data_IF_248890527686
#
_entry.id   IF_248890527686
#
_cell.length_a   1.000
_cell.length_b   1.000
_cell.length_c   1.000
_cell.angle_alpha   90.00
_cell.angle_beta   90.00
_cell.angle_gamma   90.00
#
_symmetry.space_group_name_H-M   'P 1'
#
loop_
_entity.id
_entity.type
_entity.pdbx_description
1 polymer ?
#
# COMPACT_ATOMS: atom_id res chain seq x y z
N UNK A 1 -54.83 32.90 38.06
CA UNK A 1 -54.61 34.67 37.77
C UNK A 1 -53.39 34.45 37.04
N UNK A 2 -53.46 34.82 35.45
CA UNK A 2 -54.06 36.20 34.96
C UNK A 2 -53.09 35.53 33.75
N UNK A 3 -54.19 35.33 32.24
CA UNK A 3 -55.30 36.15 32.01
C UNK A 3 -55.65 35.97 30.25
N UNK A 4 -56.76 35.18 29.89
CA UNK A 4 -56.90 34.76 28.62
C UNK A 4 -57.53 35.70 27.73
N UNK A 5 -56.72 36.43 26.51
CA UNK A 5 -57.38 37.21 25.23
C UNK A 5 -58.02 38.40 26.05
N UNK A 6 -58.44 39.00 24.83
CA UNK A 6 -58.94 39.23 23.47
C UNK A 6 -58.66 40.91 22.86
N UNK A 7 -57.46 41.05 21.94
CA UNK A 7 -58.13 42.31 21.01
C UNK A 7 -57.59 41.97 19.88
N UNK A 8 -57.97 42.22 18.72
CA UNK A 8 -58.27 42.07 17.48
C UNK A 8 -59.00 43.52 16.49
N UNK A 9 -57.93 43.82 16.04
CA UNK A 9 -58.65 44.60 14.77
C UNK A 9 -57.68 44.30 13.67
N UNK A 10 -57.78 43.56 12.16
CA UNK A 10 -58.48 43.63 11.48
C UNK A 10 -58.25 45.25 10.13
N UNK A 11 -57.52 44.30 8.84
CA UNK A 11 -57.82 44.94 7.64
C UNK A 11 -56.54 45.71 7.38
N UNK A 12 -56.25 45.74 5.87
CA UNK A 12 -55.37 46.31 4.72
C UNK A 12 -53.87 45.72 5.20
N UNK A 13 -53.15 45.40 4.18
CA UNK A 13 -53.37 45.61 2.82
C UNK A 13 -52.41 46.24 1.68
N UNK A 14 -51.56 45.20 1.26
CA UNK A 14 -50.62 45.33 0.12
C UNK A 14 -49.35 46.78 0.90
N UNK A 15 -47.94 46.26 -0.02
CA UNK A 15 -48.05 46.14 -1.13
C UNK A 15 -46.21 45.34 -1.34
N UNK A 16 -45.59 44.63 -2.54
CA UNK A 16 -44.61 44.22 -2.22
C UNK A 16 -43.58 45.05 -1.53
N UNK A 17 -42.14 43.85 -1.39
CA UNK A 17 -40.92 44.04 -1.25
C UNK A 17 -40.10 42.61 -1.35
N UNK A 18 -39.63 43.27 -2.71
CA UNK A 18 -38.25 42.06 -2.74
C UNK A 18 -37.48 42.07 -2.22
N UNK A 19 -36.83 40.94 -1.91
CA UNK A 19 -36.06 40.32 -0.35
C UNK A 19 -34.01 41.39 -1.30
N UNK A 20 -33.63 42.07 0.27
CA UNK A 20 -32.40 42.06 -0.44
C UNK A 20 -31.75 41.51 0.19
N UNK A 21 -31.23 40.18 -0.89
CA UNK A 21 -30.19 39.43 -0.36
C UNK A 21 -28.93 39.82 -0.39
N UNK A 22 -27.82 40.00 1.26
CA UNK A 22 -27.23 40.53 1.28
C UNK A 22 -26.03 39.23 1.29
N UNK A 23 -25.37 39.42 -0.57
CA UNK A 23 -24.48 38.72 -0.94
C UNK A 23 -23.33 39.01 0.04
N UNK A 24 -23.05 38.38 0.62
CA UNK A 24 -21.60 38.41 1.88
C UNK A 24 -20.31 37.44 0.64
N UNK A 25 -19.88 38.59 0.50
CA UNK A 25 -18.43 37.79 -0.34
C UNK A 25 -16.95 37.84 0.57
N UNK A 26 -17.61 36.51 0.82
CA UNK A 26 -16.11 35.65 1.12
C UNK A 26 -15.09 35.85 0.21
N UNK A 27 -13.98 37.05 0.73
CA UNK A 27 -12.52 36.52 0.17
C UNK A 27 -12.25 35.17 -0.69
N UNK A 28 -12.47 34.33 -1.51
CA UNK A 28 -11.51 33.43 -1.71
C UNK A 28 -10.18 33.31 -1.83
N UNK A 29 -9.24 33.96 -0.71
CA UNK A 29 -8.04 34.00 -0.54
C UNK A 29 -7.34 32.71 0.01
N UNK A 30 -7.44 32.12 -1.18
CA UNK A 30 -7.28 30.56 -0.61
C UNK A 30 -6.23 29.82 -2.32
N UNK A 31 -5.32 31.06 -2.30
CA UNK A 31 -3.69 30.50 -2.84
C UNK A 31 -2.74 31.10 -1.81
N UNK A 32 -2.74 30.22 -0.61
CA UNK A 32 -1.60 30.09 -0.33
C UNK A 32 -0.08 29.30 -1.28
N UNK A 33 0.50 30.13 -1.70
CA UNK A 33 1.73 29.07 -2.40
C UNK A 33 2.44 28.17 -1.10
N UNK A 34 1.95 27.08 -1.52
CA UNK A 34 3.03 25.43 -0.76
C UNK A 34 4.12 26.14 -1.08
N UNK A 35 5.09 25.62 0.30
CA UNK A 35 6.60 26.12 0.33
C UNK A 35 7.43 24.72 -0.45
N UNK A 36 7.95 24.58 -1.67
CA UNK A 36 8.06 24.10 -2.82
C UNK A 36 8.48 22.56 -1.90
N UNK A 37 7.39 21.47 -2.12
CA UNK A 37 7.79 20.40 -1.07
C UNK A 37 8.54 19.42 -2.05
N UNK A 38 9.87 19.21 -0.86
CA UNK A 38 10.69 18.02 -1.38
C UNK A 38 9.95 17.03 -1.80
N UNK A 39 10.50 16.81 -2.74
CA UNK A 39 9.43 15.48 -3.91
C UNK A 39 10.33 14.09 -3.00
N UNK A 40 9.96 13.86 -2.17
CA UNK A 40 10.48 12.52 -1.13
C UNK A 40 10.23 11.21 -2.35
N UNK A 41 11.27 10.69 -2.82
CA UNK A 41 11.10 9.60 -3.19
C UNK A 41 10.93 8.25 -2.16
N UNK A 42 9.54 7.43 -3.00
CA UNK A 42 9.46 6.91 -1.75
C UNK A 42 11.05 5.87 -1.62
N UNK A 43 11.30 4.65 -2.49
CA UNK A 43 12.32 4.28 -2.76
C UNK A 43 13.82 4.45 -3.37
N UNK A 44 14.96 3.76 -3.04
CA UNK A 44 15.71 3.42 -3.99
C UNK A 44 16.15 1.88 -4.81
N UNK A 45 16.73 2.24 -5.64
CA UNK A 45 17.43 0.89 -6.68
C UNK A 45 18.90 0.51 -6.44
N UNK A 46 19.22 -0.38 -5.72
CA UNK A 46 20.53 -0.45 -5.15
C UNK A 46 21.00 -1.22 -6.62
N UNK A 47 21.53 -1.28 -7.74
CA UNK A 47 21.76 -2.22 -8.33
C UNK A 47 23.12 -4.05 -8.13
N UNK A 48 22.88 -4.43 -8.09
CA UNK A 48 24.13 -5.84 -7.95
C UNK A 48 25.02 -5.62 -8.82
N UNK A 49 26.36 -5.89 -8.37
CA UNK A 49 27.83 -6.08 -9.60
C UNK A 49 27.62 -7.85 -10.04
N UNK A 50 27.14 -8.68 -9.50
CA UNK A 50 27.01 -9.91 -9.58
C UNK A 50 26.00 -10.50 -10.71
N UNK A 51 24.64 -10.22 -10.57
CA UNK A 51 23.87 -10.20 -11.16
C UNK A 51 22.90 -9.13 -11.33
N UNK A 52 21.97 -9.65 -12.33
CA UNK A 52 21.35 -8.05 -12.96
C UNK A 52 19.58 -8.05 -12.20
N UNK A 53 19.81 -8.14 -10.57
CA UNK A 53 18.72 -8.49 -9.93
C UNK A 53 18.58 -7.07 -9.19
N UNK A 54 18.24 -6.21 -8.85
CA UNK A 54 18.02 -4.58 -8.21
C UNK A 54 17.70 -5.24 -6.32
N UNK A 55 18.13 -4.63 -5.33
CA UNK A 55 17.33 -4.03 -4.13
C UNK A 55 16.94 -3.27 -3.92
N UNK A 56 15.29 -2.98 -3.59
CA UNK A 56 14.39 -2.26 -3.53
C UNK A 56 14.96 -1.97 -1.70
N UNK A 57 15.21 -0.73 -2.11
CA UNK A 57 15.58 0.07 -0.59
C UNK A 57 14.01 0.99 -0.61
N UNK A 58 12.98 0.76 0.53
CA UNK A 58 11.96 1.56 1.11
C UNK A 58 12.75 2.19 2.18
N UNK A 59 12.04 3.61 1.69
CA UNK A 59 11.73 4.75 2.88
C UNK A 59 10.39 3.94 3.71
N UNK A 60 11.07 4.35 5.27
CA UNK A 60 10.25 3.67 6.23
C UNK A 60 9.16 4.01 6.00
N UNK A 61 8.53 5.63 5.76
CA UNK A 61 6.95 5.72 5.44
C UNK A 61 6.14 4.79 4.27
N UNK A 62 7.22 4.55 2.91
CA UNK A 62 6.64 3.56 2.19
C UNK A 62 6.41 2.26 2.40
N UNK A 63 7.74 1.70 3.15
CA UNK A 63 7.34 0.50 4.13
C UNK A 63 5.99 0.35 4.76
N UNK A 64 5.29 1.28 5.52
CA UNK A 64 4.60 1.49 6.37
C UNK A 64 3.14 1.64 5.49
N UNK A 65 3.10 2.06 4.51
CA UNK A 65 1.87 2.51 3.17
C UNK A 65 1.86 1.57 2.57
N UNK A 66 2.80 0.35 2.60
CA UNK A 66 2.78 -0.84 1.49
C UNK A 66 2.23 -2.01 2.81
N UNK A 67 2.52 -1.88 3.97
CA UNK A 67 2.12 -2.43 5.35
C UNK A 67 2.75 -3.39 5.19
N UNK A 68 4.03 -3.45 4.69
CA UNK A 68 5.13 -4.48 5.12
C UNK A 68 5.20 -5.12 5.71
N UNK A 69 4.94 -7.00 5.85
CA UNK A 69 5.18 -8.05 6.47
C UNK A 69 5.90 -8.77 5.95
N UNK A 70 7.02 -9.60 7.29
CA UNK A 70 7.40 -10.86 6.43
C UNK A 70 7.54 -12.05 7.33
N UNK A 71 7.64 -13.47 6.93
CA UNK A 71 7.52 -14.59 7.45
C UNK A 71 8.74 -15.10 7.08
N UNK A 72 9.83 -15.77 8.14
CA UNK A 72 10.95 -16.77 8.11
C UNK A 72 10.71 -17.41 6.49
N UNK A 73 11.09 -18.34 5.63
CA UNK A 73 11.28 -19.19 4.71
C UNK A 73 11.36 -20.95 6.42
N UNK A 74 10.13 -21.64 5.66
CA UNK A 74 10.52 -22.85 7.00
C UNK A 74 10.95 -24.09 6.28
N UNK A 75 11.62 -24.69 7.62
CA UNK A 75 11.57 -26.00 6.73
C UNK A 75 10.48 -26.70 7.67
N UNK A 76 9.80 -27.53 6.75
CA UNK A 76 8.78 -28.51 7.20
C UNK A 76 8.76 -29.66 6.81
N UNK A 77 8.57 -31.27 7.69
CA UNK A 77 8.19 -32.29 7.21
C UNK A 77 7.28 -32.49 6.52
N UNK A 78 7.35 -32.69 5.07
CA UNK A 78 6.30 -32.77 4.63
C UNK A 78 6.08 -34.17 3.47
N UNK A 79 5.22 -34.57 3.53
CA UNK A 79 5.28 -36.73 3.73
C UNK A 79 6.59 -37.03 3.86
N UNK A 80 6.71 -36.54 5.11
CA UNK A 80 7.58 -37.42 5.61
C UNK A 80 9.71 -37.37 5.27
N UNK A 81 9.29 -36.37 4.73
CA UNK A 81 10.99 -35.53 4.33
C UNK A 81 10.92 -34.14 4.68
N UNK A 82 12.06 -33.65 4.66
CA UNK A 82 12.22 -32.00 5.10
C UNK A 82 12.39 -31.40 3.85
N UNK A 83 11.72 -30.36 4.14
CA UNK A 83 10.83 -29.39 2.40
C UNK A 83 11.27 -27.84 2.88
N UNK A 84 11.77 -26.77 2.04
CA UNK A 84 11.21 -25.92 2.11
C UNK A 84 10.23 -25.25 1.90
N UNK A 85 9.30 -24.40 2.87
CA UNK A 85 8.47 -23.88 2.80
C UNK A 85 7.79 -22.45 2.88
N UNK A 86 6.88 -21.76 2.29
CA UNK A 86 6.50 -20.54 2.34
C UNK A 86 5.14 -19.99 2.00
N UNK A 87 4.24 -18.95 2.47
CA UNK A 87 3.05 -18.64 2.18
C UNK A 87 2.70 -18.19 1.18
N UNK A 88 1.21 -18.93 -0.05
CA UNK A 88 1.35 -18.57 -1.23
C UNK A 88 1.51 -16.73 -1.81
N UNK A 89 1.10 -16.22 -0.73
CA UNK A 89 1.40 -14.93 -0.57
C UNK A 89 3.11 -13.91 -0.63
N UNK A 90 3.62 -15.30 -0.45
CA UNK A 90 5.23 -14.05 -0.78
C UNK A 90 5.56 -14.61 -2.04
N UNK A 91 4.51 -15.22 -2.92
CA UNK A 91 5.40 -15.57 -4.43
C UNK A 91 4.76 -14.17 -5.54
N UNK A 92 5.64 -14.13 -6.57
CA UNK A 92 5.12 -13.76 -7.52
C UNK A 92 5.99 -14.41 -8.89
N UNK A 93 5.24 -14.19 -9.68
CA UNK A 93 5.10 -14.79 -11.18
C UNK A 93 5.65 -13.87 -12.05
N UNK A 94 7.03 -14.13 -12.91
CA UNK A 94 7.00 -12.98 -14.04
C UNK A 94 6.50 -12.93 -14.80
N UNK A 95 6.45 -12.71 -16.10
CA UNK A 95 6.02 -12.51 -17.23
C UNK A 95 6.26 -13.66 -18.10
N UNK A 96 7.06 -14.37 -17.69
CA UNK A 96 7.58 -16.01 -18.84
C UNK A 96 7.34 -16.67 -17.78
N UNK A 97 6.93 -16.65 -16.57
CA UNK A 97 6.16 -17.47 -15.76
C UNK A 97 7.21 -18.33 -14.68
N UNK A 98 8.50 -17.51 -14.14
CA UNK A 98 9.51 -18.26 -13.06
C UNK A 98 9.14 -17.33 -12.16
N UNK A 99 9.14 -17.97 -10.97
CA UNK A 99 8.77 -17.45 -9.52
C UNK A 99 9.83 -17.38 -8.88
N UNK A 100 9.39 -16.67 -8.00
CA UNK A 100 9.96 -15.54 -7.51
C UNK A 100 9.57 -15.27 -5.67
N UNK A 101 10.07 -14.82 -4.83
CA UNK A 101 10.01 -14.65 -3.55
C UNK A 101 10.77 -12.95 -3.31
N UNK A 102 10.28 -12.09 -2.59
CA UNK A 102 11.48 -11.12 -2.01
C UNK A 102 12.27 -11.22 -0.45
N UNK A 103 13.28 -11.58 -0.60
CA UNK A 103 14.44 -11.96 0.61
C UNK A 103 14.55 -10.34 0.98
N UNK A 104 14.38 -10.25 2.38
CA UNK A 104 14.55 -9.06 3.53
C UNK A 104 15.82 -9.57 3.87
N UNK A 105 16.81 -9.19 3.63
CA UNK A 105 18.53 -9.50 4.20
C UNK A 105 18.62 -8.42 5.08
N UNK A 106 18.25 -6.94 4.79
CA UNK A 106 18.75 -6.13 5.85
C UNK A 106 17.16 -4.68 5.82
N UNK A 107 17.22 -3.96 7.29
CA UNK A 107 16.15 -3.29 7.28
C UNK A 107 15.78 -2.53 5.71
N UNK A 108 14.68 -2.59 5.60
CA UNK A 108 13.51 -1.92 4.86
C UNK A 108 14.82 -1.96 3.32
N UNK A 109 15.10 -2.94 2.96
CA UNK A 109 15.99 -3.69 1.79
C UNK A 109 14.85 -4.86 1.11
N UNK A 110 14.66 -4.95 0.29
CA UNK A 110 13.81 -6.30 -0.39
C UNK A 110 14.57 -6.67 -1.68
N UNK A 111 15.28 -7.87 -1.96
CA UNK A 111 15.52 -8.35 -2.62
C UNK A 111 15.09 -9.41 -3.75
N UNK A 112 15.01 -9.56 -4.87
CA UNK A 112 14.25 -10.53 -5.52
C UNK A 112 14.97 -11.90 -5.23
N UNK A 113 14.37 -13.25 -4.99
CA UNK A 113 15.35 -14.82 -5.35
C UNK A 113 14.50 -15.49 -5.40
N UNK A 114 15.34 -16.46 -6.40
CA UNK A 114 14.49 -17.50 -7.22
C UNK A 114 14.22 -18.56 -6.36
N UNK A 115 12.59 -18.96 -6.92
CA UNK A 115 12.54 -20.29 -6.14
C UNK A 115 12.19 -21.19 -7.33
N UNK A 116 11.95 -22.86 -6.62
CA UNK A 116 11.27 -23.67 -7.30
C UNK A 116 9.99 -24.46 -6.41
N UNK A 117 8.75 -24.30 -6.75
CA UNK A 117 7.49 -24.90 -6.48
C UNK A 117 7.83 -26.06 -7.07
N UNK A 118 7.24 -26.74 -6.23
CA UNK A 118 6.92 -28.60 -6.60
C UNK A 118 5.40 -28.40 -6.24
N UNK A 119 4.93 -28.28 -4.89
CA UNK A 119 2.95 -28.11 -5.04
C UNK A 119 3.09 -26.62 -4.36
N UNK A 120 1.35 -26.51 -4.51
CA UNK A 120 0.58 -25.84 -3.29
C UNK A 120 -0.08 -26.56 -2.45
N UNK A 121 -0.56 -26.26 -1.54
CA UNK A 121 -1.55 -27.03 -0.61
C UNK A 121 -1.83 -25.90 0.35
N UNK A 122 -3.08 -25.10 -0.30
CA UNK A 122 -3.92 -24.48 -0.05
C UNK A 122 -3.06 -22.73 0.05
N UNK A 123 -2.98 -22.21 1.12
CA UNK A 123 -2.06 -21.30 1.52
C UNK A 123 -0.51 -21.22 1.69
N UNK A 124 -0.16 -22.69 1.99
CA UNK A 124 1.04 -23.01 1.82
C UNK A 124 1.90 -23.79 0.24
N UNK A 125 3.29 -23.15 0.25
CA UNK A 125 3.84 -23.36 -1.17
C UNK A 125 4.85 -24.48 -0.66
N UNK A 126 4.93 -25.30 -1.01
CA UNK A 126 6.33 -26.60 -0.65
C UNK A 126 7.19 -26.71 -1.96
N UNK A 127 8.15 -26.42 -1.71
CA UNK A 127 9.61 -25.85 -2.43
C UNK A 127 10.42 -27.21 -2.74
N UNK A 128 10.71 -26.79 -4.07
CA UNK A 128 12.07 -28.11 -4.33
C UNK A 128 13.52 -27.12 -4.31
N UNK A 129 13.50 -25.81 -4.53
CA UNK A 129 14.55 -24.84 -4.28
C UNK A 129 14.05 -23.55 -3.92
N UNK A 130 15.04 -22.76 -3.31
CA UNK A 130 14.87 -21.52 -2.63
C UNK A 130 15.76 -21.01 -1.69
N UNK A 131 15.49 -19.98 -1.14
CA UNK A 131 16.39 -18.80 -0.10
C UNK A 131 16.27 -19.99 1.69
N UNK A 132 17.45 -19.75 2.00
CA UNK A 132 17.37 -20.37 2.95
C UNK A 132 16.99 -20.44 4.46
N UNK A 133 16.71 -21.74 5.27
CA UNK A 133 15.89 -22.00 6.23
C UNK A 133 15.89 -20.38 7.14
N UNK A 134 14.94 -20.06 7.60
CA UNK A 134 14.90 -18.59 8.47
C UNK A 134 14.88 -17.08 7.76
N UNK A 135 15.35 -17.44 6.46
CA UNK A 135 15.21 -16.23 5.71
C UNK A 135 14.27 -15.63 5.38
N UNK A 136 13.95 -14.16 6.41
CA UNK A 136 12.70 -13.27 5.99
C UNK A 136 12.57 -13.05 4.26
N UNK A 137 10.92 -13.32 4.09
CA UNK A 137 10.30 -12.92 2.64
C UNK A 137 9.33 -12.35 2.89
N UNK A 138 9.08 -11.55 2.40
CA UNK A 138 8.25 -10.42 1.63
C UNK A 138 6.25 -11.21 2.07
N UNK A 139 5.72 -10.85 2.43
CA UNK A 139 4.08 -11.28 2.37
C UNK A 139 2.94 -10.99 1.83
N UNK A 140 3.50 -9.22 1.72
CA UNK A 140 2.42 -8.03 1.75
C UNK A 140 3.15 -7.18 0.76
N UNK A 141 2.16 -6.64 -0.22
CA UNK A 141 2.62 -5.78 -1.04
C UNK A 141 4.05 -6.16 -2.32
N UNK A 142 4.09 -7.87 -2.55
CA UNK A 142 5.13 -8.58 -3.17
C UNK A 142 4.85 -7.84 -4.74
N UNK A 143 3.62 -7.70 -5.32
CA UNK A 143 3.47 -7.20 -6.37
C UNK A 143 3.97 -5.37 -6.91
N UNK A 144 3.78 -4.58 -5.80
CA UNK A 144 4.07 -3.47 -5.39
C UNK A 144 5.88 -3.92 -5.73
N UNK A 145 6.27 -4.31 -4.93
CA UNK A 145 7.72 -4.67 -4.77
C UNK A 145 8.41 -5.20 -6.52
N UNK A 146 7.65 -5.93 -6.96
CA UNK A 146 7.93 -6.46 -8.40
C UNK A 146 8.08 -5.52 -9.29
N UNK A 147 7.12 -4.77 -9.31
CA UNK A 147 6.81 -3.02 -10.54
C UNK A 147 7.64 -2.01 -9.99
N UNK A 148 8.12 -2.38 -9.05
CA UNK A 148 9.09 -1.49 -8.02
C UNK A 148 10.81 -1.52 -8.92
N UNK A 149 11.09 -3.19 -8.58
CA UNK A 149 12.35 -3.79 -9.41
C UNK A 149 12.58 -3.31 -10.74
N UNK A 150 11.34 -4.34 -11.48
CA UNK A 150 11.55 -3.84 -12.81
C UNK A 150 10.91 -3.18 -13.71
N UNK A 151 9.97 -2.38 -13.14
CA UNK A 151 9.28 -1.52 -13.76
C UNK A 151 8.22 -2.11 -14.37
N UNK A 152 6.98 -0.94 -14.87
CA UNK A 152 6.01 -1.18 -15.12
C UNK A 152 5.49 -1.20 -16.66
N UNK A 153 5.11 -2.37 -17.59
CA UNK A 153 4.89 -2.20 -18.19
C UNK A 153 5.86 -2.70 -19.68
N UNK A 154 7.07 -3.53 -19.15
CA UNK A 154 8.54 -3.96 -19.75
C UNK A 154 7.71 -5.56 -20.02
#
# INVERSE_FOLDING_TARGET
MRYKRRYRPSRAGWPLALPVIVAVALPLAACSDEPNAIKTVPYELVADEVDDINTVVLTQRASERLFMETTPVLEQTVDGRIRLTVPYAAIIYDTIGDTWVYAHPEPLSYRRASITIDYIDGDLVVLNDGPEPGTEVAITSVAELYGTDTGVGK
#
